data_IF_421871504293
#
_entry.id   IF_421871504293
#
_cell.length_a   1.000
_cell.length_b   1.000
_cell.length_c   1.000
_cell.angle_alpha   90.00
_cell.angle_beta   90.00
_cell.angle_gamma   90.00
#
_symmetry.space_group_name_H-M   'P 1'
#
loop_
_entity.id
_entity.type
_entity.pdbx_description
1 polymer ?
#
# COMPACT_ATOMS: atom_id res chain seq x y z
N UNK A 1 -5.88 -4.70 10.02
CA UNK A 1 -7.01 -4.54 8.76
C UNK A 1 -7.58 -5.68 8.20
N UNK A 2 -6.51 -6.28 7.83
CA UNK A 2 -6.35 -7.41 6.60
C UNK A 2 -6.72 -8.56 7.47
N UNK A 3 -6.60 -8.90 8.71
CA UNK A 3 -7.63 -10.03 9.51
C UNK A 3 -8.87 -9.83 9.82
N UNK A 4 -9.25 -8.61 9.93
CA UNK A 4 -10.93 -8.12 9.84
C UNK A 4 -11.58 -8.19 8.49
N UNK A 5 -10.65 -7.81 7.75
CA UNK A 5 -11.32 -7.77 6.09
C UNK A 5 -11.73 -9.65 6.10
N UNK A 6 -11.41 -10.51 6.24
CA UNK A 6 -10.87 -11.84 6.43
C UNK A 6 -12.28 -12.26 7.20
N UNK A 7 -11.54 -11.78 8.67
CA UNK A 7 -13.19 -12.54 9.36
C UNK A 7 -14.25 -12.00 9.29
N UNK A 8 -14.74 -11.06 8.53
CA UNK A 8 -15.94 -10.64 8.01
C UNK A 8 -16.60 -10.73 6.26
N UNK A 9 -15.56 -11.45 5.75
CA UNK A 9 -15.73 -11.78 4.10
C UNK A 9 -16.03 -10.85 3.26
N UNK A 10 -15.69 -9.46 3.81
CA UNK A 10 -16.18 -8.05 3.22
C UNK A 10 -14.61 -7.98 2.05
N UNK A 11 -14.02 -8.75 1.67
CA UNK A 11 -12.83 -8.65 0.76
C UNK A 11 -13.12 -8.04 -0.49
N UNK A 12 -14.13 -8.51 -1.14
CA UNK A 12 -14.98 -8.37 -2.76
C UNK A 12 -15.70 -6.65 -2.69
N UNK A 13 -15.98 -6.29 -1.31
CA UNK A 13 -16.92 -5.14 -1.29
C UNK A 13 -15.74 -3.96 -1.09
N UNK A 14 -14.22 -4.21 -0.99
CA UNK A 14 -13.42 -3.34 -1.06
C UNK A 14 -12.94 -2.82 -2.57
N UNK A 15 -12.44 -1.59 -3.39
CA UNK A 15 -11.99 -1.30 -4.24
C UNK A 15 -10.49 -1.56 -3.68
N UNK A 16 -9.79 -1.68 -3.01
CA UNK A 16 -8.30 -1.81 -2.76
C UNK A 16 -7.91 -2.08 -1.38
N UNK A 17 -7.51 -3.08 -1.47
CA UNK A 17 -6.36 -3.82 -0.12
C UNK A 17 -5.40 -3.89 -0.59
N UNK A 18 -4.74 -2.62 -0.10
CA UNK A 18 -2.59 -2.63 0.43
C UNK A 18 -2.47 -3.81 1.60
N UNK A 19 -1.68 -4.59 1.08
CA UNK A 19 -0.55 -5.52 1.80
C UNK A 19 1.28 -5.36 1.74
N UNK A 20 1.15 -4.06 1.46
CA UNK A 20 2.41 -3.55 2.01
C UNK A 20 2.69 -2.77 3.06
N UNK A 21 1.90 -3.28 4.35
CA UNK A 21 2.39 -3.06 5.86
C UNK A 21 2.80 -1.44 5.74
N UNK A 22 3.87 -1.29 6.60
CA UNK A 22 5.00 -0.31 6.66
C UNK A 22 5.04 0.96 5.50
N UNK A 23 5.25 0.32 4.51
CA UNK A 23 5.71 0.79 3.12
C UNK A 23 4.23 1.62 2.83
N UNK A 24 3.29 0.93 2.80
CA UNK A 24 1.80 1.66 2.60
C UNK A 24 1.77 3.21 3.90
N UNK A 25 1.88 3.08 5.18
CA UNK A 25 1.66 4.15 6.21
C UNK A 25 2.92 5.35 5.71
N UNK A 26 3.73 4.65 5.68
CA UNK A 26 4.94 5.25 4.57
C UNK A 26 4.58 6.71 3.69
N UNK A 27 3.58 5.41 2.71
CA UNK A 27 3.48 6.51 1.62
C UNK A 27 1.91 7.58 2.03
N UNK A 28 1.14 7.28 3.16
CA UNK A 28 0.65 7.57 3.86
C UNK A 28 0.90 8.94 4.50
N UNK A 29 2.27 8.80 4.93
CA UNK A 29 2.37 10.27 5.56
C UNK A 29 3.22 10.71 4.95
N UNK A 30 4.00 10.61 3.38
CA UNK A 30 3.98 11.53 2.41
C UNK A 30 5.19 11.45 2.53
N UNK A 31 6.12 10.12 2.78
CA UNK A 31 7.56 10.09 2.47
C UNK A 31 7.96 9.40 1.50
N UNK A 32 9.14 10.04 0.76
CA UNK A 32 9.31 9.13 -0.13
C UNK A 32 9.98 7.77 0.04
N UNK A 33 9.42 6.99 -1.08
CA UNK A 33 9.95 5.65 -0.64
C UNK A 33 11.21 5.19 -1.95
N UNK A 34 12.26 5.06 -1.10
CA UNK A 34 13.43 4.87 -2.28
C UNK A 34 13.60 4.18 -3.45
N UNK A 35 12.74 2.78 -3.18
CA UNK A 35 12.22 2.06 -4.38
C UNK A 35 11.81 2.32 -5.51
N UNK A 36 10.82 3.21 -5.28
CA UNK A 36 9.83 3.95 -5.92
C UNK A 36 10.74 5.12 -6.66
N UNK A 37 11.18 6.07 -5.81
CA UNK A 37 12.17 7.41 -6.48
C UNK A 37 13.29 6.77 -6.98
N UNK A 38 13.88 5.59 -6.97
CA UNK A 38 14.79 5.16 -8.15
C UNK A 38 14.79 5.08 -9.35
N UNK A 39 13.14 4.37 -9.50
CA UNK A 39 12.47 4.20 -10.50
C UNK A 39 11.85 5.31 -11.38
N UNK A 40 11.12 5.96 -10.79
CA UNK A 40 10.92 7.68 -11.32
C UNK A 40 12.15 8.23 -12.09
N UNK A 41 13.06 8.11 -11.18
CA UNK A 41 14.43 8.64 -11.42
C UNK A 41 15.30 8.11 -13.39
N UNK A 42 14.86 7.13 -13.16
CA UNK A 42 15.20 6.19 -14.41
C UNK A 42 14.67 6.00 -15.48
N UNK A 43 13.29 6.39 -15.40
CA UNK A 43 12.09 6.26 -16.49
C UNK A 43 12.35 8.04 -17.13
N UNK A 44 12.96 8.91 -16.44
CA UNK A 44 13.55 10.43 -17.02
C UNK A 44 14.54 10.19 -18.88
#
# INVERSE_FOLDING_TARGET
TLAAIDKYGVAEQISYISTGGGAFLEFVEGKVLPAVEVLEQRAQ
#
